data_IF_755671615583
#
_entry.id   IF_755671615583
#
_cell.length_a   1.000
_cell.length_b   1.000
_cell.length_c   1.000
_cell.angle_alpha   90.00
_cell.angle_beta   90.00
_cell.angle_gamma   90.00
#
_symmetry.space_group_name_H-M   'P 1'
#
loop_
_entity.id
_entity.type
_entity.pdbx_description
1 polymer ?
#
# COMPACT_ATOMS: atom_id res chain seq x y z
N UNK A 1 -2.94 -26.21 -27.93
CA UNK A 1 -2.59 -24.64 -29.06
C UNK A 1 -4.42 -23.69 -28.52
N UNK A 2 -4.11 -22.45 -28.40
CA UNK A 2 -5.47 -21.86 -28.56
C UNK A 2 -5.85 -22.01 -30.16
N UNK A 3 -7.05 -22.11 -30.51
CA UNK A 3 -7.35 -22.22 -31.88
C UNK A 3 -8.86 -21.37 -32.15
N UNK A 4 -8.55 -20.65 -32.69
CA UNK A 4 -9.42 -19.40 -32.98
C UNK A 4 -10.15 -19.53 -34.86
N UNK A 5 -11.42 -19.26 -35.01
CA UNK A 5 -12.28 -19.57 -36.31
C UNK A 5 -13.13 -18.47 -36.60
N UNK A 6 -13.16 -18.01 -38.08
CA UNK A 6 -14.75 -17.36 -37.95
C UNK A 6 -15.95 -18.46 -38.66
N UNK A 7 -17.04 -18.70 -38.45
CA UNK A 7 -17.99 -18.60 -38.90
C UNK A 7 -19.22 -18.29 -39.42
N UNK A 8 -19.48 -18.53 -40.63
CA UNK A 8 -20.53 -17.85 -41.54
C UNK A 8 -21.96 -18.62 -40.36
N UNK A 9 -23.06 -17.71 -40.63
CA UNK A 9 -23.92 -18.28 -39.15
C UNK A 9 -25.25 -18.09 -40.36
N UNK A 10 -25.59 -17.24 -41.72
CA UNK A 10 -25.51 -17.80 -42.47
C UNK A 10 -26.02 -18.63 -43.53
N UNK A 11 -24.83 -19.12 -43.59
CA UNK A 11 -24.53 -20.05 -44.79
C UNK A 11 -24.03 -21.15 -44.11
N UNK A 12 -24.44 -22.68 -44.85
CA UNK A 12 -24.19 -23.73 -44.75
C UNK A 12 -23.45 -24.36 -45.92
N UNK A 13 -22.80 -25.44 -45.83
CA UNK A 13 -22.84 -26.38 -47.25
C UNK A 13 -24.17 -26.71 -47.58
N UNK A 14 -23.86 -27.41 -48.57
CA UNK A 14 -25.34 -28.39 -49.14
C UNK A 14 -25.09 -29.55 -49.12
N UNK A 15 -25.61 -30.63 -48.45
CA UNK A 15 -25.22 -31.77 -48.97
C UNK A 15 -26.11 -32.34 -50.40
N UNK A 16 -25.00 -33.01 -50.95
CA UNK A 16 -25.54 -33.90 -51.97
C UNK A 16 -25.27 -35.40 -52.05
N UNK A 17 -26.31 -35.90 -52.02
CA UNK A 17 -25.95 -37.54 -52.04
C UNK A 17 -25.56 -37.84 -53.61
N UNK A 18 -24.55 -39.29 -53.72
CA UNK A 18 -24.05 -39.27 -54.98
C UNK A 18 -24.48 -40.59 -55.07
N UNK A 19 -25.03 -41.12 -56.50
CA UNK A 19 -25.08 -42.72 -57.04
C UNK A 19 -24.93 -43.66 -56.09
N UNK A 20 -23.54 -44.04 -54.98
CA UNK A 20 -23.17 -44.37 -53.94
C UNK A 20 -23.87 -44.34 -53.14
N UNK A 21 -24.95 -43.27 -52.92
CA UNK A 21 -25.21 -43.46 -51.96
C UNK A 21 -24.43 -41.91 -50.55
N UNK A 22 -23.47 -42.08 -51.04
CA UNK A 22 -22.21 -40.55 -50.29
C UNK A 22 -22.78 -39.89 -50.48
N UNK A 23 -22.56 -39.01 -48.70
CA UNK A 23 -22.81 -37.83 -48.71
C UNK A 23 -21.51 -36.50 -48.86
N UNK A 24 -21.46 -35.81 -49.79
CA UNK A 24 -20.67 -34.72 -50.20
C UNK A 24 -21.16 -33.09 -49.59
N UNK A 25 -20.56 -33.03 -48.48
CA UNK A 25 -21.18 -31.02 -48.66
C UNK A 25 -20.10 -30.44 -49.53
N UNK A 26 -21.02 -29.44 -50.57
CA UNK A 26 -20.72 -28.55 -51.29
C UNK A 26 -20.87 -26.88 -50.96
N UNK A 27 -20.26 -26.45 -50.70
CA UNK A 27 -19.71 -25.20 -50.02
C UNK A 27 -20.84 -24.04 -51.27
N UNK A 28 -20.83 -23.21 -50.51
CA UNK A 28 -21.63 -21.73 -51.39
C UNK A 28 -20.72 -21.95 -51.83
N UNK A 29 -20.85 -21.35 -53.88
CA UNK A 29 -20.03 -20.59 -54.49
C UNK A 29 -19.49 -19.39 -53.86
N UNK A 30 -18.74 -18.79 -54.70
CA UNK A 30 -17.85 -17.05 -54.58
C UNK A 30 -18.96 -16.25 -54.98
N UNK A 31 -20.05 -16.44 -55.84
CA UNK A 31 -21.02 -15.43 -56.28
C UNK A 31 -22.23 -15.62 -54.97
N UNK A 32 -22.63 -16.54 -54.90
CA UNK A 32 -23.61 -16.44 -53.56
C UNK A 32 -22.68 -15.75 -52.86
N UNK A 33 -21.85 -15.83 -52.43
CA UNK A 33 -21.07 -15.09 -51.24
C UNK A 33 -21.19 -14.10 -51.54
N UNK A 34 -20.71 -13.56 -52.50
CA UNK A 34 -20.49 -11.67 -52.89
C UNK A 34 -21.86 -11.46 -53.17
N UNK A 35 -22.77 -11.61 -53.72
CA UNK A 35 -24.65 -11.43 -53.60
C UNK A 35 -24.74 -11.05 -52.10
N UNK A 36 -24.55 -11.68 -51.62
CA UNK A 36 -24.98 -11.65 -50.23
C UNK A 36 -23.63 -10.63 -49.07
N UNK A 37 -23.07 -10.51 -50.05
CA UNK A 37 -22.19 -9.57 -49.21
C UNK A 37 -22.82 -8.29 -49.83
N UNK A 38 -23.50 -8.02 -51.04
CA UNK A 38 -23.78 -6.92 -51.68
C UNK A 38 -25.25 -6.33 -50.47
N UNK A 39 -25.92 -7.40 -50.45
CA UNK A 39 -27.16 -7.14 -50.06
C UNK A 39 -27.38 -7.56 -48.53
N UNK A 40 -26.40 -7.09 -47.33
CA UNK A 40 -26.62 -7.41 -45.81
C UNK A 40 -27.64 -6.82 -45.26
N UNK A 41 -28.01 -5.92 -45.88
CA UNK A 41 -29.38 -5.13 -45.24
C UNK A 41 -30.42 -5.61 -45.88
N UNK A 42 -30.63 -6.39 -46.43
CA UNK A 42 -31.45 -7.21 -47.29
C UNK A 42 -31.31 -8.90 -47.67
N UNK A 43 -31.39 -9.62 -47.02
CA UNK A 43 -30.60 -10.84 -47.64
C UNK A 43 -31.32 -11.56 -48.49
N UNK A 44 -32.39 -11.38 -48.58
CA UNK A 44 -33.21 -12.07 -49.35
C UNK A 44 -33.00 -11.39 -50.75
N UNK A 45 -32.97 -10.42 -51.34
CA UNK A 45 -32.38 -9.56 -52.48
C UNK A 45 -31.10 -10.36 -52.87
N UNK A 46 -30.46 -11.16 -52.41
CA UNK A 46 -29.21 -11.91 -52.64
C UNK A 46 -29.87 -13.25 -53.62
N UNK A 47 -30.87 -13.53 -53.34
CA UNK A 47 -31.49 -14.70 -53.98
C UNK A 47 -30.57 -15.77 -53.22
N UNK A 48 -30.13 -16.61 -52.24
CA UNK A 48 -29.47 -17.55 -52.28
C UNK A 48 -30.23 -18.74 -52.06
N UNK A 49 -29.51 -19.88 -52.94
CA UNK A 49 -30.41 -20.85 -52.98
C UNK A 49 -30.83 -21.59 -51.42
N UNK A 50 -31.87 -22.06 -51.21
CA UNK A 50 -32.49 -22.72 -49.96
C UNK A 50 -31.52 -23.70 -49.14
N UNK A 51 -30.85 -24.70 -50.11
CA UNK A 51 -29.80 -25.50 -49.65
C UNK A 51 -28.39 -25.04 -48.91
N UNK A 52 -28.26 -23.67 -49.14
CA UNK A 52 -26.86 -22.66 -48.65
C UNK A 52 -27.07 -22.26 -47.26
N UNK A 53 -28.61 -22.07 -47.16
CA UNK A 53 -29.39 -21.20 -45.98
C UNK A 53 -29.79 -21.86 -44.53
N UNK A 54 -29.21 -21.39 -43.44
CA UNK A 54 -28.96 -22.12 -42.49
C UNK A 54 -30.53 -21.69 -42.28
N UNK A 55 -30.76 -22.18 -40.75
CA UNK A 55 -32.23 -21.75 -39.71
C UNK A 55 -32.39 -20.13 -39.38
N UNK A 56 -31.27 -19.50 -39.25
CA UNK A 56 -30.90 -18.41 -38.46
C UNK A 56 -30.40 -17.35 -40.00
N UNK A 57 -30.64 -17.57 -41.65
CA UNK A 57 -30.47 -16.89 -42.47
C UNK A 57 -31.10 -15.44 -42.76
N UNK A 58 -30.63 -14.49 -42.52
CA UNK A 58 -31.08 -13.23 -42.18
C UNK A 58 -31.38 -12.43 -41.01
N UNK A 59 -31.11 -13.60 -39.74
CA UNK A 59 -31.08 -12.87 -38.82
C UNK A 59 -30.07 -12.33 -38.22
N UNK A 60 -30.24 -11.18 -37.42
CA UNK A 60 -29.22 -10.77 -36.49
C UNK A 60 -27.45 -10.79 -37.48
N UNK A 61 -26.39 -11.25 -36.11
CA UNK A 61 -24.82 -10.76 -37.17
C UNK A 61 -24.86 -12.05 -37.61
N UNK A 62 -24.10 -11.56 -38.89
CA UNK A 62 -24.01 -12.95 -39.92
C UNK A 62 -22.66 -13.72 -39.32
N UNK A 63 -21.45 -12.93 -39.15
CA UNK A 63 -20.12 -13.56 -38.65
C UNK A 63 -19.94 -14.40 -37.01
N UNK A 64 -19.71 -15.16 -36.96
CA UNK A 64 -19.48 -15.31 -35.29
C UNK A 64 -17.66 -16.15 -35.23
N UNK A 65 -17.04 -15.48 -34.24
CA UNK A 65 -15.33 -15.65 -34.32
C UNK A 65 -15.83 -16.66 -33.06
N UNK A 66 -15.09 -17.50 -32.95
CA UNK A 66 -15.03 -18.75 -31.88
C UNK A 66 -13.43 -18.77 -31.17
N UNK A 67 -13.17 -19.03 -30.30
CA UNK A 67 -11.67 -19.51 -30.21
C UNK A 67 -12.11 -20.03 -28.77
N UNK A 68 -11.14 -21.49 -28.20
CA UNK A 68 -10.72 -22.07 -27.30
C UNK A 68 -9.51 -21.17 -26.21
N UNK A 69 -9.98 -21.04 -25.30
CA UNK A 69 -8.76 -20.27 -24.24
C UNK A 69 -9.13 -20.86 -22.61
N UNK A 70 -8.24 -21.77 -21.87
CA UNK A 70 -8.32 -21.64 -20.36
C UNK A 70 -9.37 -23.21 -20.32
N UNK A 71 -9.07 -23.81 -21.67
CA UNK A 71 -10.21 -25.29 -21.56
C UNK A 71 -11.87 -24.75 -22.13
N UNK A 72 -12.29 -23.23 -21.71
CA UNK A 72 -13.52 -23.23 -22.81
C UNK A 72 -13.58 -22.73 -23.71
N UNK A 73 -14.86 -22.63 -24.54
CA UNK A 73 -14.58 -22.25 -25.75
C UNK A 73 -15.81 -21.30 -26.12
N UNK A 74 -15.23 -19.77 -26.25
CA UNK A 74 -15.57 -18.76 -26.46
C UNK A 74 -16.45 -18.37 -27.80
N UNK A 75 -17.05 -17.08 -27.90
CA UNK A 75 -17.55 -16.78 -28.93
C UNK A 75 -18.35 -15.15 -28.91
N UNK A 76 -17.91 -14.49 -30.41
CA UNK A 76 -18.64 -13.22 -30.52
C UNK A 76 -19.32 -12.84 -31.33
N UNK A 77 -20.16 -12.29 -31.68
CA UNK A 77 -20.99 -11.98 -33.08
C UNK A 77 -20.38 -10.69 -33.50
N UNK A 78 -20.51 -10.95 -34.99
CA UNK A 78 -20.40 -9.27 -36.10
C UNK A 78 -21.14 -9.37 -36.95
N UNK A 79 -21.51 -8.69 -37.35
CA UNK A 79 -22.65 -7.88 -38.79
C UNK A 79 -20.96 -8.09 -39.97
N UNK A 80 -20.03 -7.61 -39.41
CA UNK A 80 -19.01 -7.49 -40.76
C UNK A 80 -17.60 -8.67 -40.71
N UNK A 81 -17.35 -8.85 -41.73
CA UNK A 81 -16.78 -9.90 -41.64
C UNK A 81 -15.17 -9.40 -41.15
N UNK A 82 -14.93 -8.07 -41.80
CA UNK A 82 -13.75 -7.21 -41.73
C UNK A 82 -13.69 -6.94 -39.89
N UNK A 83 -14.36 -6.46 -39.19
CA UNK A 83 -14.21 -6.78 -37.89
C UNK A 83 -14.53 -8.13 -37.50
N UNK A 84 -14.73 -9.06 -37.41
CA UNK A 84 -14.40 -10.07 -37.26
C UNK A 84 -13.27 -11.10 -37.24
N UNK A 85 -12.63 -10.34 -38.73
CA UNK A 85 -11.08 -10.86 -38.76
C UNK A 85 -10.12 -10.01 -37.82
N UNK A 86 -10.34 -8.76 -37.85
CA UNK A 86 -9.19 -7.54 -37.24
C UNK A 86 -9.42 -8.09 -35.58
N UNK A 87 -11.16 -8.55 -34.88
CA UNK A 87 -10.89 -9.23 -33.92
C UNK A 87 -10.66 -10.70 -33.37
N UNK A 88 -10.20 -11.32 -34.47
CA UNK A 88 -9.60 -12.84 -34.39
C UNK A 88 -8.26 -13.16 -34.61
N UNK A 89 -7.84 -11.68 -35.45
CA UNK A 89 -6.21 -11.37 -35.16
C UNK A 89 -5.58 -11.30 -34.31
N UNK A 90 -6.64 -10.03 -33.11
CA UNK A 90 -6.19 -9.64 -32.07
C UNK A 90 -6.22 -10.69 -31.02
N UNK A 91 -6.87 -11.19 -30.38
CA UNK A 91 -7.14 -12.29 -29.98
C UNK A 91 -6.40 -13.43 -30.58
N UNK A 92 -5.99 -13.86 -31.27
CA UNK A 92 -4.40 -14.54 -31.31
C UNK A 92 -3.43 -13.93 -31.15
N UNK A 93 -2.83 -12.95 -31.28
CA UNK A 93 -1.56 -11.75 -30.60
C UNK A 93 -1.84 -11.98 -28.73
N UNK A 94 -3.31 -11.50 -28.71
CA UNK A 94 -3.22 -11.67 -27.02
C UNK A 94 -2.82 -13.15 -26.88
N UNK A 95 -3.01 -14.18 -26.90
CA UNK A 95 -3.12 -15.13 -26.87
C UNK A 95 -1.39 -15.51 -26.60
N UNK A 96 -0.97 -15.34 -27.95
CA UNK A 96 0.31 -15.68 -28.54
C UNK A 96 1.42 -14.88 -27.52
N UNK A 97 0.96 -13.72 -26.52
CA UNK A 97 1.83 -13.02 -26.05
C UNK A 97 1.17 -12.47 -24.60
N UNK A 98 0.56 -13.98 -24.02
CA UNK A 98 -0.15 -14.03 -23.15
C UNK A 98 -0.60 -13.17 -21.96
N UNK A 99 -1.13 -12.20 -22.96
CA UNK A 99 -2.53 -11.22 -23.01
C UNK A 99 -3.71 -10.97 -23.05
N UNK A 100 -3.95 -12.28 -23.28
CA UNK A 100 -5.76 -12.52 -23.48
C UNK A 100 -5.96 -12.87 -21.33
N UNK A 101 -7.22 -11.95 -21.66
CA UNK A 101 -7.87 -12.25 -20.28
C UNK A 101 -9.15 -12.78 -20.75
N UNK A 102 -9.95 -13.57 -19.90
CA UNK A 102 -11.41 -14.27 -20.04
C UNK A 102 -12.12 -12.81 -19.67
N UNK A 103 -13.01 -12.81 -20.83
CA UNK A 103 -14.46 -12.18 -20.40
C UNK A 103 -15.24 -11.77 -19.09
N UNK A 104 -14.95 -13.16 -18.68
CA UNK A 104 -15.93 -13.68 -17.15
C UNK A 104 -14.75 -12.88 -15.79
N UNK A 105 -13.54 -12.85 -16.08
CA UNK A 105 -12.73 -12.60 -15.13
C UNK A 105 -12.68 -11.45 -15.67
N UNK A 106 -12.47 -10.68 -16.30
CA UNK A 106 -12.63 -9.21 -16.44
C UNK A 106 -13.75 -8.76 -15.49
N UNK A 107 -14.53 -9.07 -15.40
CA UNK A 107 -16.18 -8.64 -15.17
C UNK A 107 -16.15 -8.60 -13.42
N UNK A 108 -14.95 -9.39 -12.99
CA UNK A 108 -15.00 -9.54 -11.73
C UNK A 108 -14.61 -8.16 -10.52
N UNK A 109 -15.06 -8.10 -9.55
CA UNK A 109 -14.96 -6.54 -8.97
C UNK A 109 -13.92 -6.84 -8.57
N UNK A 110 -13.47 -5.20 -8.55
CA UNK A 110 -12.38 -5.06 -7.73
C UNK A 110 -12.36 -5.50 -5.85
N UNK A 111 -13.61 -5.34 -5.80
CA UNK A 111 -13.99 -5.82 -4.49
C UNK A 111 -13.47 -6.83 -4.02
N UNK A 112 -13.90 -8.28 -5.08
CA UNK A 112 -13.76 -9.70 -4.89
C UNK A 112 -12.49 -9.80 -4.58
N UNK A 113 -11.38 -9.18 -5.47
CA UNK A 113 -10.13 -9.42 -5.47
C UNK A 113 -9.43 -8.82 -3.91
N UNK A 114 -9.82 -7.67 -3.66
CA UNK A 114 -9.38 -7.86 -2.52
C UNK A 114 -9.87 -8.58 -1.43
N UNK A 115 -10.97 -9.02 -1.54
CA UNK A 115 -10.93 -10.13 -0.55
C UNK A 115 -10.00 -11.06 -0.76
N UNK A 116 -9.91 -11.39 -1.66
CA UNK A 116 -8.86 -12.78 -2.14
C UNK A 116 -7.41 -12.03 -1.03
N UNK A 117 -7.04 -10.53 -1.92
CA UNK A 117 -5.50 -10.00 -1.33
C UNK A 117 -5.57 -9.92 -0.16
N UNK A 118 -6.67 -9.73 0.91
CA UNK A 118 -6.40 -9.56 2.36
C UNK A 118 -6.23 -10.96 2.83
N UNK A 119 -7.43 -12.26 2.23
CA UNK A 119 -6.67 -13.81 2.87
C UNK A 119 -5.76 -14.11 2.23
N UNK A 120 -4.92 -13.84 1.57
CA UNK A 120 -3.22 -13.79 1.61
C UNK A 120 -2.21 -12.67 2.30
N UNK A 121 -2.68 -11.62 2.86
CA UNK A 121 -2.26 -10.85 3.48
C UNK A 121 -1.68 -11.27 4.98
N UNK A 122 -3.00 -12.44 5.38
CA UNK A 122 -3.30 -12.63 6.72
C UNK A 122 -1.91 -13.68 7.39
N UNK A 123 -0.91 -13.32 8.37
CA UNK A 123 0.32 -13.84 8.84
C UNK A 123 1.59 -13.40 7.92
N UNK A 124 1.34 -13.06 6.54
CA UNK A 124 2.48 -13.04 6.08
C UNK A 124 3.18 -11.60 6.14
N UNK A 125 2.44 -10.29 6.76
CA UNK A 125 2.75 -8.94 7.48
C UNK A 125 2.64 -8.85 8.60
N UNK A 126 3.21 -8.16 9.40
CA UNK A 126 3.16 -7.26 11.10
C UNK A 126 1.49 -6.79 11.14
N UNK A 127 1.01 -7.10 11.81
CA UNK A 127 -0.35 -6.89 12.22
C UNK A 127 -0.68 -5.53 12.12
N UNK A 128 0.27 -4.99 12.30
CA UNK A 128 0.18 -3.32 12.54
C UNK A 128 0.41 -2.66 10.77
N UNK A 129 0.62 -2.96 9.76
CA UNK A 129 0.57 -2.99 8.51
C UNK A 129 -0.32 -3.73 7.79
N UNK A 130 -0.99 -4.77 8.40
CA UNK A 130 -2.14 -5.37 8.02
C UNK A 130 -3.14 -4.26 8.33
N UNK A 131 -3.14 -4.28 9.71
CA UNK A 131 -4.19 -2.74 9.90
C UNK A 131 -4.27 -1.85 9.52
N UNK A 132 -3.51 -1.05 8.91
CA UNK A 132 -3.41 -0.07 7.95
C UNK A 132 -3.83 -0.23 6.76
N UNK A 133 -3.07 -1.18 5.93
CA UNK A 133 -3.99 -1.70 4.45
C UNK A 133 -5.28 -1.41 4.60
N UNK A 134 -5.99 -2.36 5.23
CA UNK A 134 -7.44 -2.63 5.55
C UNK A 134 -8.04 -1.54 6.04
N UNK A 135 -7.63 -0.63 6.63
CA UNK A 135 -8.07 0.78 6.99
C UNK A 135 -7.71 1.95 5.58
N UNK A 136 -6.83 1.73 5.01
CA UNK A 136 -6.94 2.94 3.81
C UNK A 136 -7.80 1.89 2.60
N UNK A 137 -7.68 0.30 2.33
CA UNK A 137 -8.44 -0.30 1.41
C UNK A 137 -9.81 0.18 1.55
N UNK A 138 -10.58 0.03 3.25
CA UNK A 138 -11.67 0.37 3.38
C UNK A 138 -12.13 1.66 3.05
N UNK A 139 -11.43 2.78 3.92
CA UNK A 139 -11.76 4.35 3.63
C UNK A 139 -11.90 4.41 2.51
N UNK A 140 -10.54 4.66 1.45
CA UNK A 140 -10.14 5.17 0.43
C UNK A 140 -11.03 4.46 -0.81
N UNK A 141 -9.90 2.64 -1.08
CA UNK A 141 -10.13 2.25 -2.20
C UNK A 141 -11.48 2.02 -2.46
N UNK A 142 -12.29 0.95 -1.43
CA UNK A 142 -13.35 0.09 -1.47
C UNK A 142 -14.61 1.50 -2.19
N UNK A 143 -14.57 2.52 -1.40
CA UNK A 143 -15.87 3.41 -1.77
C UNK A 143 -15.46 3.85 -3.30
N UNK A 144 -14.24 3.86 -4.05
CA UNK A 144 -14.62 4.01 -5.32
C UNK A 144 -14.41 3.22 -6.49
N UNK A 145 -13.91 1.78 -6.16
CA UNK A 145 -13.45 1.03 -7.17
C UNK A 145 -14.25 -0.26 -6.68
N UNK A 146 -14.71 -0.62 -5.31
CA UNK A 146 -15.20 -2.10 -5.03
C UNK A 146 -15.78 -2.83 -5.72
N UNK A 147 -17.13 -1.66 -5.96
CA UNK A 147 -17.75 -2.06 -7.07
C UNK A 147 -17.36 -2.19 -8.45
N UNK A 148 -16.60 -1.54 -8.92
CA UNK A 148 -16.39 -1.56 -10.12
C UNK A 148 -15.08 -2.95 -10.93
N UNK A 149 -15.72 -3.45 -12.17
CA UNK A 149 -15.17 -4.52 -12.83
C UNK A 149 -13.72 -3.78 -12.96
N UNK A 150 -12.69 -5.27 -12.81
CA UNK A 150 -11.22 -5.14 -13.07
C UNK A 150 -11.21 -4.40 -14.62
N UNK A 151 -12.02 -5.07 -15.58
CA UNK A 151 -11.45 -4.60 -17.29
C UNK A 151 -12.16 -3.09 -17.42
N UNK A 152 -12.65 -2.66 -16.35
CA UNK A 152 -13.18 -1.29 -16.51
C UNK A 152 -12.31 0.04 -15.51
N UNK A 153 -11.31 -0.87 -15.14
CA UNK A 153 -10.49 -0.07 -14.10
C UNK A 153 -9.18 0.55 -14.75
N UNK A 154 -9.44 1.80 -15.53
CA UNK A 154 -8.02 2.58 -16.45
C UNK A 154 -7.75 3.22 -16.06
N UNK A 155 -6.23 3.29 -16.53
CA UNK A 155 -5.48 4.42 -16.08
C UNK A 155 -5.97 5.72 -15.80
N UNK A 156 -6.89 6.39 -16.90
CA UNK A 156 -7.13 7.29 -16.65
C UNK A 156 -8.25 8.03 -15.65
N UNK A 157 -8.79 7.18 -15.20
CA UNK A 157 -10.27 7.26 -13.89
C UNK A 157 -8.88 6.73 -13.14
N UNK A 158 -8.07 6.05 -12.65
CA UNK A 158 -7.08 5.65 -11.50
C UNK A 158 -6.63 7.82 -11.66
N UNK A 159 -6.07 8.05 -12.82
CA UNK A 159 -5.57 9.21 -12.39
C UNK A 159 -6.51 10.26 -12.03
N UNK A 160 -7.62 10.69 -12.44
CA UNK A 160 -8.38 10.94 -11.68
C UNK A 160 -8.65 11.20 -10.58
N UNK A 161 -9.01 10.11 -9.89
CA UNK A 161 -8.96 9.50 -8.86
C UNK A 161 -7.88 10.04 -7.57
N UNK A 162 -6.85 10.40 -7.87
CA UNK A 162 -5.52 10.59 -7.44
C UNK A 162 -5.89 12.13 -7.28
N UNK A 163 -6.21 12.94 -8.73
CA UNK A 163 -6.94 14.40 -8.50
C UNK A 163 -7.65 14.39 -7.04
N UNK A 164 -8.80 13.73 -7.08
CA UNK A 164 -9.65 13.72 -6.41
C UNK A 164 -9.26 13.77 -4.94
N UNK A 165 -8.06 12.65 -4.65
CA UNK A 165 -7.30 12.49 -3.58
C UNK A 165 -6.74 13.50 -2.79
N UNK A 166 -6.00 14.22 -3.44
CA UNK A 166 -5.77 15.43 -3.32
C UNK A 166 -6.62 16.78 -3.26
N UNK A 167 -7.62 16.84 -3.60
CA UNK A 167 -8.76 17.89 -3.75
C UNK A 167 -9.09 17.71 -2.20
N UNK A 168 -8.95 16.42 -1.46
CA UNK A 168 -10.01 16.47 -0.93
C UNK A 168 -11.47 14.93 -1.29
N UNK A 169 -12.05 15.87 -2.72
CA UNK A 169 -13.40 15.25 -3.09
C UNK A 169 -13.29 13.75 -3.57
N UNK A 170 -12.56 13.11 -2.97
CA UNK A 170 -12.91 11.31 -3.34
C UNK A 170 -13.72 10.86 -2.50
N UNK A 171 -14.14 9.94 -3.23
CA UNK A 171 -14.92 8.87 -2.60
C UNK A 171 -14.50 8.30 -1.62
N UNK A 172 -15.49 8.27 -0.20
CA UNK A 172 -14.63 7.86 1.23
C UNK A 172 -15.75 6.73 2.19
N UNK A 173 -15.13 6.42 3.01
CA UNK A 173 -16.09 5.50 4.04
C UNK A 173 -16.68 6.88 4.66
N UNK A 174 -18.43 7.26 4.45
CA UNK A 174 -18.78 8.80 5.07
C UNK A 174 -19.05 8.69 7.03
N UNK A 175 -18.45 7.78 7.22
CA UNK A 175 -18.67 7.10 9.02
C UNK A 175 -17.51 7.81 9.52
N UNK A 176 -16.49 8.27 8.68
CA UNK A 176 -14.84 8.94 9.29
C UNK A 176 -14.97 9.94 8.62
N UNK A 177 -15.55 11.43 9.49
CA UNK A 177 -15.14 13.00 10.13
C UNK A 177 -15.45 13.94 8.31
N UNK A 178 -15.08 14.80 8.09
CA UNK A 178 -15.14 15.74 7.00
C UNK A 178 -14.18 15.19 5.88
N UNK A 179 -14.70 15.59 4.36
CA UNK A 179 -14.00 15.26 3.50
C UNK A 179 -12.48 16.10 3.58
N UNK A 180 -11.16 15.88 3.30
CA UNK A 180 -9.86 16.53 3.73
C UNK A 180 -9.01 16.63 2.40
N UNK A 181 -8.05 17.02 2.16
CA UNK A 181 -7.26 16.36 1.21
C UNK A 181 -6.21 15.66 2.01
N UNK A 182 -5.85 14.70 1.21
CA UNK A 182 -4.82 13.56 1.87
C UNK A 182 -3.47 14.40 1.48
N UNK A 183 -1.91 14.15 2.15
CA UNK A 183 -1.24 14.71 1.86
C UNK A 183 -0.35 13.44 1.02
N UNK A 184 0.82 13.81 0.47
CA UNK A 184 1.28 13.05 -0.98
C UNK A 184 1.66 11.74 -0.60
N UNK A 185 2.23 11.48 0.59
CA UNK A 185 2.66 10.23 1.51
C UNK A 185 1.29 9.08 1.58
N UNK A 186 0.39 10.16 1.73
CA UNK A 186 -0.95 9.50 2.22
C UNK A 186 -1.64 8.49 1.04
N UNK A 187 -1.52 9.77 0.09
CA UNK A 187 -1.86 9.05 -1.66
C UNK A 187 -0.95 8.08 -2.21
N UNK A 188 0.30 8.09 -1.72
CA UNK A 188 1.27 7.07 -2.38
C UNK A 188 1.19 5.97 -1.77
N UNK A 189 0.50 5.81 -0.33
CA UNK A 189 0.49 4.68 0.55
C UNK A 189 -1.16 3.99 -0.59
N UNK A 190 -1.77 4.61 -0.21
CA UNK A 190 -3.55 4.53 -0.54
C UNK A 190 -3.65 3.75 -2.10
N UNK A 191 -2.33 4.66 -3.38
CA UNK A 191 -2.77 4.35 -4.61
C UNK A 191 -1.44 3.06 -4.96
N UNK A 192 -0.14 3.34 -4.46
CA UNK A 192 0.75 2.27 -4.97
C UNK A 192 1.28 1.39 -4.34
N UNK A 193 0.66 1.59 -3.03
CA UNK A 193 1.05 0.40 -2.18
C UNK A 193 -0.57 -0.76 -2.10
N UNK A 194 -1.89 -0.06 -1.57
CA UNK A 194 -2.70 -0.74 -1.40
C UNK A 194 -3.74 -1.35 -2.56
N UNK A 195 -4.11 0.44 -3.63
CA UNK A 195 -5.01 -0.44 -4.89
C UNK A 195 -3.88 -0.84 -6.22
N UNK A 196 -3.03 -0.64 -6.11
CA UNK A 196 -2.05 -1.24 -6.78
C UNK A 196 -1.77 -2.72 -6.35
N UNK A 197 -1.41 -2.98 -5.53
CA UNK A 197 -1.38 -4.90 -4.64
C UNK A 197 -2.16 -5.45 -5.34
N UNK A 198 -3.49 -4.99 -4.76
CA UNK A 198 -4.72 -5.82 -5.61
C UNK A 198 -4.83 -6.49 -7.24
N UNK A 199 -4.74 -5.13 -7.81
CA UNK A 199 -4.83 -4.95 -9.33
C UNK A 199 -3.36 -5.82 -9.53
N UNK A 200 -2.25 -6.08 -8.98
CA UNK A 200 -0.69 -6.89 -9.09
C UNK A 200 -1.56 -8.33 -8.50
N UNK A 201 -1.89 -8.94 -8.08
CA UNK A 201 -2.96 -9.72 -7.73
C UNK A 201 -3.18 -10.31 -8.97
N UNK A 202 -4.33 -9.39 -9.25
CA UNK A 202 -5.69 -9.97 -10.89
C UNK A 202 -4.79 -9.74 -12.03
N UNK A 203 -2.99 -8.93 -12.07
CA UNK A 203 -2.28 -9.73 -13.16
C UNK A 203 -1.94 -10.44 -13.01
N UNK A 204 -1.43 -11.21 -11.95
CA UNK A 204 -0.40 -12.50 -11.79
C UNK A 204 -1.58 -13.23 -11.77
N UNK A 205 -2.74 -13.78 -11.50
CA UNK A 205 -4.11 -14.58 -11.40
C UNK A 205 -4.49 -14.75 -13.14
N UNK A 206 -3.54 -13.70 -14.27
CA UNK A 206 -4.21 -13.29 -15.56
C UNK A 206 -5.39 -13.20 -15.54
N UNK A 207 -6.55 -12.48 -14.26
CA UNK A 207 -7.48 -11.54 -14.71
C UNK A 207 -7.46 -9.83 -15.48
N UNK A 208 -6.68 -9.50 -15.49
CA UNK A 208 -6.08 -8.20 -15.94
C UNK A 208 -4.48 -8.81 -16.68
N UNK A 209 -4.71 -7.99 -18.07
CA UNK A 209 -3.65 -7.90 -18.61
C UNK A 209 -2.05 -7.31 -18.39
N UNK A 210 -2.45 -6.03 -17.92
CA UNK A 210 -1.56 -5.25 -17.79
C UNK A 210 -2.20 -4.40 -16.03
N UNK A 211 -1.37 -3.69 -14.92
CA UNK A 211 -1.71 -3.30 -13.98
C UNK A 211 -1.79 -1.45 -14.44
N UNK A 212 -2.73 -1.01 -14.76
CA UNK A 212 -3.57 0.09 -15.25
C UNK A 212 -2.87 1.41 -14.03
N UNK A 213 -2.22 1.01 -12.64
CA UNK A 213 -2.17 1.93 -11.87
C UNK A 213 -0.06 2.28 -11.86
N UNK A 214 0.28 1.22 -12.87
CA UNK A 214 1.35 1.26 -12.83
C UNK A 214 2.01 3.10 -13.72
N UNK A 215 1.51 3.65 -14.48
CA UNK A 215 1.89 4.82 -15.04
C UNK A 215 1.09 5.95 -14.38
N UNK A 216 0.27 6.15 -13.45
CA UNK A 216 -0.20 6.77 -12.54
C UNK A 216 0.22 7.65 -11.99
N UNK A 217 0.51 8.64 -12.28
CA UNK A 217 1.53 10.05 -11.28
C UNK A 217 0.93 10.33 -9.87
N UNK A 218 1.80 10.62 -9.21
CA UNK A 218 1.83 10.94 -7.53
C UNK A 218 1.62 12.36 -7.87
N UNK A 219 1.02 12.80 -7.12
CA UNK A 219 1.51 14.18 -6.17
C UNK A 219 3.25 14.15 -5.65
N UNK A 220 4.18 15.23 -6.35
CA UNK A 220 5.73 15.37 -5.78
C UNK A 220 5.50 15.30 -3.97
N UNK A 221 6.07 14.62 -2.96
CA UNK A 221 6.44 14.82 -1.76
C UNK A 221 6.71 16.48 -1.54
N UNK A 222 5.98 17.24 -0.68
CA UNK A 222 6.41 18.57 -0.23
C UNK A 222 7.80 18.09 0.74
N UNK A 223 8.96 19.13 0.50
CA UNK A 223 9.83 18.71 1.61
C UNK A 223 9.05 18.60 3.07
N UNK A 224 10.09 17.65 3.94
CA UNK A 224 9.58 17.39 5.37
C UNK A 224 9.53 18.37 6.34
N UNK A 225 8.90 18.83 7.05
CA UNK A 225 8.45 19.83 7.72
C UNK A 225 10.10 19.76 8.74
N UNK A 226 10.44 20.83 9.08
CA UNK A 226 11.44 21.48 9.71
C UNK A 226 11.54 20.85 10.87
N UNK A 227 12.38 19.40 11.32
CA UNK A 227 12.36 19.01 12.38
C UNK A 227 12.42 19.85 13.72
N UNK A 228 11.79 19.67 14.96
CA UNK A 228 11.62 20.18 15.74
C UNK A 228 12.66 19.56 16.76
N UNK A 229 13.74 20.06 16.95
CA UNK A 229 14.94 19.75 18.25
C UNK A 229 14.95 20.66 19.65
N UNK A 230 14.23 19.97 20.81
CA UNK A 230 14.21 21.01 21.84
C UNK A 230 15.27 21.24 22.85
N UNK A 231 15.65 22.25 23.36
CA UNK A 231 16.80 22.53 24.23
C UNK A 231 16.30 21.27 25.55
N UNK A 232 17.15 21.44 26.20
CA UNK A 232 16.67 20.53 27.66
C UNK A 232 15.75 21.51 28.47
N UNK A 233 15.71 23.00 28.60
CA UNK A 233 14.90 23.95 29.64
C UNK A 233 13.86 23.32 28.55
N UNK A 234 13.51 23.52 27.39
CA UNK A 234 12.49 23.55 26.73
C UNK A 234 12.04 21.77 26.88
N UNK A 235 12.80 20.93 26.97
CA UNK A 235 11.81 19.43 27.51
C UNK A 235 11.55 19.30 29.20
N UNK A 236 12.32 20.50 29.84
CA UNK A 236 11.98 20.45 31.20
C UNK A 236 10.32 21.50 31.31
N UNK A 237 10.41 22.04 30.39
CA UNK A 237 8.87 23.20 30.78
C UNK A 237 7.40 22.52 30.33
N UNK A 238 7.94 21.68 29.19
CA UNK A 238 7.16 20.30 29.01
C UNK A 238 6.58 19.39 30.30
N UNK A 239 7.85 19.17 30.93
CA UNK A 239 7.40 17.96 31.70
C UNK A 239 7.23 18.43 32.57
N UNK A 240 7.58 20.13 33.16
CA UNK A 240 6.81 20.12 34.21
C UNK A 240 5.44 20.65 34.38
N UNK A 241 4.90 20.82 33.39
CA UNK A 241 3.10 20.89 33.25
C UNK A 241 2.36 18.93 33.15
N UNK A 242 3.48 18.32 33.90
CA UNK A 242 2.60 16.85 33.89
C UNK A 242 2.90 16.17 35.63
N UNK A 243 2.42 15.25 35.47
CA UNK A 243 2.47 15.03 36.80
C UNK A 243 4.02 14.04 37.18
N UNK A 244 4.64 13.66 38.17
CA UNK A 244 5.85 13.34 38.22
C UNK A 244 6.09 11.80 37.07
N UNK A 245 5.34 11.18 37.19
CA UNK A 245 5.35 9.90 36.56
C UNK A 245 5.54 10.24 34.82
N UNK A 246 4.68 10.73 34.62
CA UNK A 246 4.85 11.58 33.24
C UNK A 246 5.65 12.71 32.51
N UNK A 247 6.38 13.29 33.29
CA UNK A 247 7.64 14.22 33.41
C UNK A 247 8.54 13.19 33.36
N UNK A 248 8.89 12.01 34.03
CA UNK A 248 10.02 11.17 33.75
C UNK A 248 9.63 10.15 32.61
N UNK A 249 8.32 10.05 32.17
CA UNK A 249 7.92 9.28 30.81
C UNK A 249 8.76 10.37 29.60
N UNK A 250 8.83 11.69 30.01
CA UNK A 250 9.01 12.71 28.63
C UNK A 250 10.53 12.65 29.00
N UNK A 251 11.28 12.78 30.36
CA UNK A 251 13.21 13.11 29.98
C UNK A 251 12.78 11.52 29.71
N UNK A 252 12.63 10.23 29.75
CA UNK A 252 13.31 9.28 29.06
C UNK A 252 13.44 9.41 27.41
N UNK A 253 12.19 9.83 27.31
CA UNK A 253 11.68 9.82 25.37
C UNK A 253 13.19 10.99 25.09
N UNK A 254 13.02 12.06 25.61
CA UNK A 254 13.91 13.21 25.26
C UNK A 254 15.92 12.59 25.52
N UNK A 255 16.19 11.65 26.75
CA UNK A 255 17.32 11.49 26.72
C UNK A 255 17.96 10.07 26.55
N UNK A 256 16.79 9.25 26.36
CA UNK A 256 17.40 7.68 25.48
C UNK A 256 17.17 7.55 24.27
N UNK A 257 16.10 8.41 23.85
CA UNK A 257 15.41 8.43 22.42
C UNK A 257 14.90 6.81 21.95
N UNK A 258 14.25 5.93 22.67
CA UNK A 258 13.21 5.49 23.03
C UNK A 258 12.37 5.87 22.09
N UNK A 259 11.15 5.23 21.25
CA UNK A 259 10.32 5.38 20.87
C UNK A 259 8.80 5.91 21.61
N UNK A 260 7.98 6.63 21.69
CA UNK A 260 6.98 6.37 22.67
C UNK A 260 6.24 4.95 22.61
N UNK A 261 6.25 3.98 21.48
CA UNK A 261 5.17 3.03 21.80
C UNK A 261 6.42 1.78 22.28
N UNK A 262 7.73 2.05 22.58
CA UNK A 262 8.89 1.41 23.05
C UNK A 262 8.24 1.86 24.75
N UNK A 263 8.26 2.86 24.77
CA UNK A 263 8.57 3.56 26.64
C UNK A 263 7.53 2.68 26.79
N UNK A 264 5.97 2.80 26.50
CA UNK A 264 4.89 2.00 27.19
C UNK A 264 4.67 1.11 27.03
N UNK A 265 5.63 0.39 26.19
CA UNK A 265 5.61 -1.32 26.24
C UNK A 265 6.60 -1.57 27.34
N UNK A 266 7.72 -0.67 28.00
CA UNK A 266 8.63 -1.05 28.93
C UNK A 266 8.32 -1.69 30.31
N UNK A 267 8.49 -2.47 30.89
CA UNK A 267 8.34 -3.36 32.02
C UNK A 267 9.63 -2.53 33.25
N UNK A 268 8.70 -2.72 34.23
CA UNK A 268 9.87 -2.66 35.69
C UNK A 268 11.25 -3.74 35.40
N UNK A 269 10.84 -4.91 35.34
CA UNK A 269 12.22 -5.65 34.95
C UNK A 269 12.79 -5.28 33.52
N UNK A 270 12.67 -4.36 32.43
CA UNK A 270 13.32 -4.07 31.88
C UNK A 270 14.29 -3.19 31.96
N UNK A 271 14.23 -2.64 33.09
CA UNK A 271 15.35 -1.57 33.45
C UNK A 271 16.17 -1.95 34.43
N UNK A 272 17.47 -2.24 33.96
CA UNK A 272 19.06 -2.47 34.80
C UNK A 272 19.72 -1.14 35.23
N UNK A 273 19.33 -1.08 36.87
CA UNK A 273 19.90 0.34 37.57
C UNK A 273 21.12 0.04 37.54
N UNK A 274 21.53 -1.06 37.95
CA UNK A 274 23.06 -1.01 38.20
C UNK A 274 23.86 -1.09 37.01
N UNK A 275 23.61 -1.47 36.15
CA UNK A 275 24.19 -0.98 34.74
C UNK A 275 23.73 0.33 34.24
N UNK A 276 22.40 0.93 34.26
CA UNK A 276 22.10 2.11 33.84
C UNK A 276 21.22 1.45 32.41
N UNK A 277 21.23 0.86 32.05
CA UNK A 277 20.41 0.12 30.93
C UNK A 277 18.81 -0.46 30.61
N UNK A 278 18.20 0.03 29.80
CA UNK A 278 17.15 -0.22 29.12
C UNK A 278 17.22 -1.25 28.15
N UNK A 279 16.29 -2.36 28.25
CA UNK A 279 16.12 -3.47 27.36
C UNK A 279 14.57 -3.34 26.76
N UNK A 280 15.05 -2.80 25.47
CA UNK A 280 14.21 -2.53 24.36
C UNK A 280 13.66 -3.63 23.13
N UNK A 281 12.99 -4.61 23.85
CA UNK A 281 12.23 -5.80 23.13
C UNK A 281 10.82 -5.77 22.26
N UNK A 282 10.24 -4.81 23.07
CA UNK A 282 8.42 -4.26 23.19
C UNK A 282 8.46 -3.33 22.17
N UNK A 283 7.56 -2.91 21.65
CA UNK A 283 6.61 -1.82 21.23
C UNK A 283 5.37 -2.37 21.08
N UNK A 284 4.10 -1.29 21.34
CA UNK A 284 3.15 -1.18 20.76
C UNK A 284 2.73 -0.71 19.62
N UNK A 285 1.77 -1.46 19.06
CA UNK A 285 1.22 -1.07 18.05
C UNK A 285 -0.49 -1.29 17.98
N UNK A 286 -1.22 -1.37 16.98
CA UNK A 286 -2.42 -1.40 16.67
C UNK A 286 -2.92 -2.83 15.89
N UNK A 287 -3.74 -3.79 16.28
CA UNK A 287 -4.24 -4.52 15.39
C UNK A 287 -5.19 -4.27 14.18
N UNK A 288 -5.58 -5.79 13.73
CA UNK A 288 -6.61 -4.75 12.51
C UNK A 288 -8.38 -4.66 13.21
N UNK A 289 -8.27 -5.10 14.11
CA UNK A 289 -9.75 -4.25 15.48
C UNK A 289 -9.63 -2.90 15.95
N UNK A 290 -8.41 -2.69 15.67
CA UNK A 290 -8.16 -1.29 16.54
C UNK A 290 -7.68 -1.34 18.17
N UNK A 291 -7.19 -2.63 18.20
CA UNK A 291 -7.03 -2.56 19.64
C UNK A 291 -5.35 -2.42 19.80
N UNK A 292 -4.51 -2.22 20.90
CA UNK A 292 -3.50 -1.94 20.92
C UNK A 292 -3.12 -3.26 21.60
N UNK A 293 -1.83 -3.53 21.18
CA UNK A 293 -1.10 -4.99 21.06
C UNK A 293 0.24 -4.77 21.66
N UNK A 294 1.29 -5.71 21.91
CA UNK A 294 2.45 -6.07 22.42
C UNK A 294 2.67 -6.26 21.05
N UNK A 295 4.09 -5.83 20.01
CA UNK A 295 4.95 -6.77 18.83
C UNK A 295 6.48 -6.12 19.52
N UNK A 296 6.81 -6.75 18.32
CA UNK A 296 8.71 -6.64 18.42
C UNK A 296 8.64 -5.35 17.72
N UNK A 297 9.86 -4.29 18.18
CA UNK A 297 10.09 -3.20 17.48
C UNK A 297 10.03 -3.62 16.19
N UNK A 298 10.22 -2.16 15.00
CA UNK A 298 10.34 -2.22 13.92
C UNK A 298 11.59 -2.52 13.91
N UNK A 299 11.63 -3.71 12.79
CA UNK A 299 13.25 -4.65 12.42
C UNK A 299 13.18 -6.09 13.30
N UNK A 300 12.37 -6.10 14.01
CA UNK A 300 12.57 -7.34 14.87
C UNK A 300 13.81 -7.63 15.75
N UNK A 301 14.08 -6.78 16.27
CA UNK A 301 15.61 -6.68 16.91
C UNK A 301 15.62 -6.08 18.18
N UNK A 302 16.11 -6.60 19.28
CA UNK A 302 16.06 -6.13 20.63
C UNK A 302 17.44 -5.23 20.23
N UNK A 303 17.19 -4.41 21.49
CA UNK A 303 18.46 -3.30 21.84
C UNK A 303 18.33 -2.99 23.32
N UNK A 304 19.86 -2.83 23.39
CA UNK A 304 20.08 -2.31 24.84
C UNK A 304 20.40 -0.50 24.93
N UNK A 305 19.69 0.31 25.67
CA UNK A 305 19.73 1.61 25.27
C UNK A 305 20.53 2.54 26.83
N UNK A 306 21.29 2.73 26.99
CA UNK A 306 21.83 3.62 27.96
C UNK A 306 21.15 4.61 28.75
N UNK A 307 21.06 4.72 30.27
CA UNK A 307 19.89 5.90 30.62
C UNK A 307 21.71 6.67 31.40
N UNK A 308 21.33 7.74 31.14
CA UNK A 308 21.72 8.99 32.08
C UNK A 308 21.48 9.34 33.40
N UNK A 309 22.36 9.23 34.14
CA UNK A 309 22.48 8.65 35.46
C UNK A 309 21.78 9.91 36.57
N UNK A 310 21.53 10.79 35.61
CA UNK A 310 20.55 12.14 36.39
C UNK A 310 18.85 11.38 35.97
N UNK A 311 18.42 10.45 35.30
CA UNK A 311 16.97 9.90 35.02
C UNK A 311 17.31 8.88 36.60
N UNK A 312 17.64 7.97 37.43
CA UNK A 312 18.37 7.25 38.49
C UNK A 312 16.85 6.97 39.01
N UNK A 313 17.11 8.21 39.65
CA UNK A 313 15.87 8.81 40.94
C UNK A 313 14.35 8.66 40.35
N UNK A 314 14.39 9.44 39.49
CA UNK A 314 12.94 8.95 38.96
C UNK A 314 12.22 7.85 38.39
N UNK A 315 13.51 7.25 37.79
CA UNK A 315 12.63 5.27 37.53
C UNK A 315 13.25 4.75 38.42
N UNK A 316 13.78 4.70 39.66
CA UNK A 316 13.80 4.22 40.80
C UNK A 316 12.17 4.53 41.46
N UNK A 317 11.77 5.67 41.68
CA UNK A 317 10.25 6.04 41.83
C UNK A 317 9.56 5.26 40.97
N UNK A 318 9.39 5.54 39.25
CA UNK A 318 7.94 4.53 38.54
C UNK A 318 8.23 3.54 38.68
N UNK A 319 9.30 2.84 39.50
CA UNK A 319 9.18 0.89 39.77
C UNK A 319 9.04 0.82 41.31
N UNK A 320 8.76 1.78 41.93
CA UNK A 320 9.11 1.66 43.39
C UNK A 320 7.57 0.73 43.62
N UNK A 321 7.43 -0.02 44.59
CA UNK A 321 6.33 -0.78 45.05
C UNK A 321 5.77 -1.81 43.69
N UNK A 322 6.63 -1.59 42.34
CA UNK A 322 6.38 -2.57 41.19
C UNK A 322 6.70 -3.57 41.36
N UNK A 323 6.37 -5.12 40.60
CA UNK A 323 6.62 -5.89 40.47
C UNK A 323 7.54 -6.13 39.03
N UNK A 324 8.25 -6.89 38.08
CA UNK A 324 9.50 -6.68 37.59
C UNK A 324 8.32 -6.93 35.77
N UNK A 325 7.42 -7.59 35.96
CA UNK A 325 6.30 -7.92 35.22
C UNK A 325 5.49 -6.56 35.18
N UNK A 326 5.51 -5.85 35.80
CA UNK A 326 4.34 -4.47 35.94
C UNK A 326 5.09 -3.46 34.36
N UNK A 327 4.40 -2.58 34.07
CA UNK A 327 4.80 -1.14 33.23
C UNK A 327 5.21 -0.03 33.75
N UNK A 328 6.26 -0.36 32.82
CA UNK A 328 7.42 1.32 33.93
C UNK A 328 6.27 2.19 33.88
N UNK A 329 5.72 2.84 32.69
CA UNK A 329 5.11 3.96 32.46
C UNK A 329 3.09 3.53 32.27
N UNK A 330 2.09 3.68 33.04
CA UNK A 330 1.36 2.91 33.45
C UNK A 330 -0.31 4.01 33.15
N UNK A 331 -0.94 3.43 32.50
CA UNK A 331 -2.41 4.00 32.85
C UNK A 331 -2.87 4.02 34.20
N UNK A 332 -3.64 5.62 34.71
CA UNK A 332 -4.18 5.24 36.00
C UNK A 332 -4.58 4.59 36.83
N UNK A 333 -5.21 4.13 36.24
CA UNK A 333 -5.87 2.64 36.70
C UNK A 333 -5.01 1.64 37.23
N UNK A 334 -3.76 1.26 36.80
CA UNK A 334 -2.35 0.70 36.25
C UNK A 334 -2.72 -0.20 34.49
N UNK A 335 -1.77 -0.97 34.49
CA UNK A 335 -1.62 -1.62 33.08
C UNK A 335 -1.32 -0.76 32.14
N UNK A 336 -1.83 -1.34 30.90
CA UNK A 336 -1.11 -0.78 29.73
C UNK A 336 -1.61 0.59 29.36
N UNK A 337 -0.87 1.75 29.63
CA UNK A 337 -0.80 2.98 28.80
C UNK A 337 -0.69 2.77 27.13
N UNK A 338 -1.68 3.93 26.30
CA UNK A 338 -1.87 3.86 24.65
C UNK A 338 -1.04 4.46 24.65
N UNK A 339 -0.12 4.90 23.50
CA UNK A 339 0.57 6.10 23.04
C UNK A 339 -0.91 6.31 22.54
N UNK A 340 -2.20 6.53 21.83
CA UNK A 340 -3.18 7.18 21.61
C UNK A 340 -3.84 8.23 23.10
N UNK A 341 -4.20 7.29 23.96
CA UNK A 341 -4.56 8.29 24.92
C UNK A 341 -3.37 8.93 25.77
N UNK A 342 -2.15 8.69 25.65
CA UNK A 342 -1.01 8.93 25.87
C UNK A 342 -1.17 10.90 25.45
N UNK A 343 -0.57 10.62 24.00
CA UNK A 343 -0.58 11.93 23.66
C UNK A 343 -2.37 13.06 23.70
N UNK A 344 -3.28 12.69 23.95
CA UNK A 344 -4.50 13.29 23.62
C UNK A 344 -4.50 13.93 25.20
N UNK A 345 -4.72 12.85 26.56
CA UNK A 345 -4.85 13.00 28.01
C UNK A 345 -3.66 13.56 28.60
N UNK A 346 -2.01 13.76 28.25
CA UNK A 346 -1.31 13.75 28.63
C UNK A 346 -0.29 14.74 28.27
N UNK A 347 0.17 14.62 27.02
CA UNK A 347 1.67 15.51 26.19
C UNK A 347 0.53 16.66 25.25
N UNK A 348 -0.60 16.13 24.79
CA UNK A 348 -1.09 17.15 24.35
C UNK A 348 -2.13 18.54 25.07
N UNK A 349 -2.52 18.96 26.11
CA UNK A 349 -2.33 19.43 27.65
C UNK A 349 -1.27 19.61 28.06
N UNK A 350 -0.41 19.13 27.84
CA UNK A 350 1.17 19.93 28.57
C UNK A 350 1.72 20.63 27.40
N UNK A 351 1.64 20.28 26.49
CA UNK A 351 1.89 21.34 25.41
C UNK A 351 1.21 22.64 25.49
N UNK A 352 0.09 22.40 25.58
CA UNK A 352 -1.03 24.07 25.72
C UNK A 352 -0.55 24.79 27.09
N UNK A 353 -0.24 24.37 27.68
CA UNK A 353 0.00 24.65 29.30
C UNK A 353 1.30 25.37 29.12
N UNK A 354 2.27 24.18 28.40
CA UNK A 354 3.76 25.22 28.54
C UNK A 354 3.63 26.26 27.32
N UNK A 355 2.29 26.55 26.58
CA UNK A 355 2.34 27.47 25.93
C UNK A 355 3.22 27.03 23.99
N UNK A 356 2.96 25.83 24.29
CA UNK A 356 4.28 25.09 22.86
C UNK A 356 3.36 24.48 21.75
N UNK A 357 2.17 24.46 21.80
CA UNK A 357 1.19 24.07 21.06
C UNK A 357 1.25 24.28 19.97
N UNK A 358 1.82 25.43 19.45
CA UNK A 358 1.40 26.48 18.56
C UNK A 358 3.19 26.28 17.10
N UNK A 359 3.86 25.63 17.75
CA UNK A 359 5.46 24.62 17.29
C UNK A 359 5.22 24.23 16.38
N UNK A 360 5.13 24.48 14.97
CA UNK A 360 5.07 23.67 13.68
C UNK A 360 5.89 22.73 14.10
N UNK A 361 5.06 21.03 13.73
CA UNK A 361 6.04 20.15 13.75
C UNK A 361 6.66 19.37 15.34
N UNK A 362 6.16 20.04 15.99
CA UNK A 362 6.23 19.66 17.52
C UNK A 362 5.47 18.31 17.61
N UNK A 363 6.02 17.46 18.14
CA UNK A 363 5.11 15.94 18.33
C UNK A 363 6.07 15.29 19.41
N UNK A 364 5.36 14.10 19.58
CA UNK A 364 6.34 13.20 20.95
C UNK A 364 7.36 12.98 20.33
N UNK A 365 7.33 12.44 18.63
CA UNK A 365 8.44 11.99 18.17
C UNK A 365 10.19 13.05 18.00
N UNK A 366 9.64 14.52 18.69
CA UNK A 366 10.27 15.69 18.56
C UNK A 366 11.30 15.55 19.83
N UNK A 367 10.64 14.48 20.57
CA UNK A 367 11.86 13.77 21.86
C UNK A 367 13.19 13.48 21.99
N UNK A 368 12.74 12.13 20.63
CA UNK A 368 13.85 11.40 20.41
C UNK A 368 14.54 11.92 19.29
N UNK A 369 14.35 12.90 18.43
CA UNK A 369 14.83 13.98 17.79
C UNK A 369 15.95 15.01 18.30
N UNK A 370 15.60 15.55 19.32
CA UNK A 370 16.08 16.08 20.60
C UNK A 370 17.15 14.90 21.00
N UNK A 371 17.27 13.94 21.32
CA UNK A 371 18.38 12.72 21.91
C UNK A 371 19.43 12.50 20.91
N UNK A 372 18.59 12.56 19.45
CA UNK A 372 19.98 12.45 18.18
C UNK A 372 20.90 13.58 18.30
N UNK A 373 20.09 14.59 18.07
CA UNK A 373 20.80 16.20 18.73
C UNK A 373 22.04 16.28 19.55
N UNK A 374 21.12 15.94 21.13
CA UNK A 374 22.03 15.97 22.17
C UNK A 374 23.03 14.82 21.98
N UNK A 375 23.05 13.84 21.43
CA UNK A 375 24.03 12.75 20.93
C UNK A 375 25.21 13.09 19.76
N UNK A 376 24.50 13.41 19.01
CA UNK A 376 25.90 13.97 18.17
C UNK A 376 26.34 15.59 18.84
N UNK A 377 25.68 16.58 19.29
CA UNK A 377 26.74 17.33 19.69
C UNK A 377 27.62 16.63 20.97
N UNK A 378 27.32 15.37 21.62
CA UNK A 378 28.16 14.69 22.65
C UNK A 378 29.59 14.04 21.69
N UNK A 379 29.47 14.25 20.20
CA UNK A 379 30.28 13.30 19.68
C UNK A 379 29.90 12.09 19.06
N UNK A 380 28.87 11.63 18.74
CA UNK A 380 27.98 10.07 18.70
C UNK A 380 28.27 10.02 17.23
N UNK A 381 29.21 8.84 16.90
CA UNK A 381 29.11 8.86 15.50
C UNK A 381 27.63 7.91 14.97
N UNK A 382 27.86 8.24 13.62
CA UNK A 382 26.69 7.46 13.13
C UNK A 382 26.55 5.47 13.61
N UNK A 383 27.37 5.22 13.79
CA UNK A 383 26.84 3.86 13.96
C UNK A 383 26.58 3.85 15.73
N UNK A 384 26.91 4.15 16.45
CA UNK A 384 26.50 4.87 17.89
C UNK A 384 25.20 5.08 17.59
N UNK A 385 24.72 6.37 17.50
CA UNK A 385 23.31 6.19 17.37
C UNK A 385 22.65 5.75 16.47
N UNK A 386 22.94 5.01 15.18
CA UNK A 386 22.22 3.81 14.85
C UNK A 386 21.70 3.10 15.51
N UNK A 387 22.63 2.27 16.55
CA UNK A 387 22.42 1.04 17.17
C UNK A 387 21.44 1.35 18.46
N UNK A 388 21.99 2.74 19.77
CA UNK A 388 21.13 3.28 20.28
C UNK A 388 19.71 3.57 19.49
N UNK A 389 19.02 4.08 19.04
CA UNK A 389 18.09 4.40 18.26
C UNK A 389 16.87 3.31 17.34
N UNK A 390 18.12 1.99 16.85
CA UNK A 390 17.34 0.99 16.31
C UNK A 390 17.10 1.17 15.04
N UNK A 391 17.47 2.45 14.26
CA UNK A 391 17.48 2.40 12.75
C UNK A 391 18.34 1.12 12.33
N UNK A 392 17.17 0.88 11.08
CA UNK A 392 18.02 -0.42 10.76
C UNK A 392 18.83 -0.40 9.18
N UNK A 393 19.25 0.89 9.16
CA UNK A 393 20.29 1.33 8.46
C UNK A 393 21.10 2.25 9.09
N UNK A 394 22.28 2.52 8.69
CA UNK A 394 22.81 4.01 8.74
C UNK A 394 22.52 4.85 8.02
N UNK A 395 22.06 4.87 6.95
CA UNK A 395 21.52 5.56 5.19
C UNK A 395 20.44 6.28 6.18
N UNK A 396 19.28 5.14 6.68
CA UNK A 396 18.15 5.76 7.91
C UNK A 396 18.41 7.19 8.94
N UNK A 397 19.80 6.86 9.24
CA UNK A 397 20.17 8.03 10.50
C UNK A 397 21.01 9.07 9.63
N UNK A 398 21.81 8.75 8.38
CA UNK A 398 22.04 10.10 7.84
C UNK A 398 20.80 10.89 7.06
N UNK A 399 20.50 10.15 6.14
CA UNK A 399 18.58 10.73 6.06
C UNK A 399 17.96 11.55 6.63
N UNK A 400 17.99 11.29 8.18
CA UNK A 400 17.51 12.07 8.81
C UNK A 400 18.65 12.90 9.60
N UNK A 401 19.60 12.82 9.91
CA UNK A 401 20.51 13.79 10.76
C UNK A 401 21.60 14.28 10.15
N UNK A 402 22.45 13.89 9.02
CA UNK A 402 23.36 14.36 8.76
C UNK A 402 23.89 15.41 8.67
N UNK A 403 22.36 16.58 8.66
CA UNK A 403 22.77 17.99 8.57
C UNK A 403 23.43 18.84 10.18
N UNK A 404 23.40 17.97 11.30
CA UNK A 404 23.15 17.86 12.30
C UNK A 404 25.03 17.86 12.93
N UNK A 405 25.48 17.05 11.93
CA UNK A 405 27.23 16.66 12.36
C UNK A 405 27.81 17.55 11.76
N UNK A 406 28.88 18.34 12.62
CA UNK A 406 29.49 19.98 12.13
C UNK A 406 30.78 19.24 11.22
N UNK A 407 30.48 20.11 9.98
CA UNK A 407 31.70 19.65 9.41
C UNK A 407 33.25 20.05 9.74
N UNK A 408 33.68 18.29 9.69
CA UNK A 408 35.10 18.29 10.21
C UNK A 408 36.08 18.47 9.56
N UNK A 409 36.02 19.09 8.59
CA UNK A 409 37.28 18.42 6.88
C UNK A 409 38.39 19.56 7.25
N UNK A 410 38.03 20.82 7.87
CA UNK A 410 39.58 21.53 8.02
C UNK A 410 40.38 20.69 9.46
N UNK A 411 39.79 19.76 10.69
CA UNK A 411 40.01 19.13 11.30
C UNK A 411 40.75 17.98 11.11
N UNK A 412 40.21 17.21 10.29
CA UNK A 412 40.68 16.26 9.75
C UNK A 412 42.07 16.64 8.76
N UNK A 413 42.24 17.38 7.92
CA UNK A 413 43.18 17.72 7.46
C UNK A 413 43.94 18.01 8.20
N UNK A 414 44.21 18.84 9.60
CA UNK A 414 45.26 19.37 10.11
C UNK A 414 45.81 18.31 10.87
N UNK A 415 44.48 17.08 11.63
CA UNK A 415 45.22 15.64 11.99
C UNK A 415 45.84 14.88 10.86
N UNK A 416 45.64 15.23 9.55
CA UNK A 416 46.49 14.58 8.70
C UNK A 416 47.82 14.95 8.50
N UNK A 417 47.87 16.03 8.48
CA UNK A 417 49.37 16.96 8.87
C UNK A 417 50.39 16.34 9.48
N UNK A 418 49.60 16.33 10.76
CA UNK A 418 50.45 15.66 11.58
C UNK A 418 50.87 14.25 11.92
N UNK A 419 50.51 13.66 10.94
CA UNK A 419 51.00 12.12 10.46
C UNK A 419 52.15 12.07 9.71
N UNK A 420 52.05 13.04 8.47
CA UNK A 420 52.94 13.42 7.58
C UNK A 420 54.37 13.79 7.82
N UNK A 421 55.21 12.56 7.18
CA UNK A 421 56.87 12.83 7.53
C UNK A 421 57.31 13.03 6.31
N UNK A 422 57.79 14.38 6.55
CA UNK A 422 58.34 15.24 5.24
C UNK A 422 59.65 15.22 5.29
#
# INVERSE_FOLDING_TARGET
MAKSWINDRWLTDAVKILDDGSKVHVPPSSAVKRALSMHMDDPEKAKVPAEFRTSVFGQGSRWTVFWTADGERHRKNFRDYRKADEFRAGLEDDIRSARYVNPKDAERTFGEVAEIWIAGLRGSIKQSTEARYLRELRIWVLPRWGAVPLGRIGTAAAQRWVAQLVSGDAPRDGRIGQARPLAPKSIRSVVKIVFKAVLDLAVSNGWLSANPVEQVKLPRAVPVRRRVYLTPVEVKVIADEMDDDNAIAVFLLAYTGVRIGELLALRCGDVDLDRMTLSVSKTQSVDVNNRTIETTPKGNRSRTVPIPEGLRAGIMQLADGHGADEYLVRAPRGGMQTTQNWRNRIWSPALRAAGMDEIDGLTIHSLRHTYASLAIKAGADVKTLQAVMGHASAAETLDTYADLWPNRTGEVAAAINQEILL
#
